data_IF_530358608842
#
_entry.id   IF_530358608842
#
_cell.length_a   1.000
_cell.length_b   1.000
_cell.length_c   1.000
_cell.angle_alpha   90.00
_cell.angle_beta   90.00
_cell.angle_gamma   90.00
#
_symmetry.space_group_name_H-M   'P 1'
#
loop_
_entity.id
_entity.type
_entity.pdbx_description
1 polymer ?
#
# COMPACT_ATOMS: atom_id res chain seq x y z
N UNK A 1 1.19 9.27 -10.41
CA UNK A 1 1.16 8.03 -11.43
C UNK A 1 -1.04 7.90 -10.27
N UNK A 2 -2.23 7.41 -11.48
CA UNK A 2 -3.04 7.27 -11.21
C UNK A 2 -3.38 5.81 -11.07
N UNK A 3 -3.60 4.36 -10.95
CA UNK A 3 -4.05 3.70 -11.06
C UNK A 3 -5.55 3.52 -11.97
N UNK A 4 -5.76 3.15 -13.10
CA UNK A 4 -6.75 3.25 -13.63
C UNK A 4 -7.30 1.81 -14.22
N UNK A 5 -8.26 1.44 -14.10
CA UNK A 5 -8.57 0.00 -14.72
C UNK A 5 -9.54 0.00 -15.56
N UNK A 6 -9.45 0.20 -17.27
CA UNK A 6 -10.47 0.31 -18.02
C UNK A 6 -10.82 -1.31 -18.57
N UNK A 7 -12.41 -1.34 -18.81
CA UNK A 7 -12.76 -2.20 -18.68
C UNK A 7 -13.57 -2.40 -20.02
N UNK A 8 -14.16 -2.93 -20.65
CA UNK A 8 -15.35 -2.77 -21.76
C UNK A 8 -16.54 -3.00 -21.38
N UNK A 9 -17.45 -2.52 -21.73
CA UNK A 9 -18.80 -2.72 -21.22
C UNK A 9 -19.40 -4.11 -21.16
N UNK A 10 -19.11 -5.00 -21.98
CA UNK A 10 -18.88 -6.62 -22.62
C UNK A 10 -18.28 -7.47 -22.00
N UNK A 11 -17.81 -7.15 -20.73
CA UNK A 11 -16.23 -8.23 -20.53
C UNK A 11 -17.39 -8.68 -19.12
N UNK A 12 -17.48 -9.91 -19.21
CA UNK A 12 -18.02 -10.46 -18.33
C UNK A 12 -17.32 -11.34 -16.77
N UNK A 13 -15.99 -11.82 -17.11
CA UNK A 13 -15.28 -11.46 -16.47
C UNK A 13 -13.87 -10.37 -15.80
N UNK A 14 -13.31 -9.36 -15.35
CA UNK A 14 -12.67 -8.45 -14.62
C UNK A 14 -11.37 -9.27 -13.97
N UNK A 15 -10.30 -8.48 -13.87
CA UNK A 15 -9.64 -8.47 -12.36
C UNK A 15 -10.35 -8.79 -11.24
N UNK A 16 -11.77 -8.09 -11.47
CA UNK A 16 -12.32 -8.38 -9.46
C UNK A 16 -12.46 -10.32 -9.61
N UNK A 17 -12.67 -10.96 -10.43
CA UNK A 17 -13.34 -12.44 -11.02
C UNK A 17 -12.22 -13.36 -10.56
N UNK A 18 -10.78 -12.55 -10.84
CA UNK A 18 -9.68 -13.76 -9.92
C UNK A 18 -8.86 -13.07 -9.07
N UNK A 19 -8.34 -14.30 -8.27
CA UNK A 19 -7.38 -13.92 -7.44
C UNK A 19 -6.10 -13.11 -7.71
N UNK A 20 -5.75 -11.70 -7.12
CA UNK A 20 -4.91 -10.84 -7.93
C UNK A 20 -3.86 -11.28 -8.51
N UNK A 21 -3.44 -12.17 -7.27
CA UNK A 21 -2.08 -12.61 -7.32
C UNK A 21 -1.44 -13.10 -8.54
N UNK A 22 -2.76 -14.15 -9.35
CA UNK A 22 -2.67 -15.78 -10.38
C UNK A 22 -3.61 -14.68 -11.76
N UNK A 23 -3.67 -13.41 -11.66
CA UNK A 23 -4.16 -12.73 -12.60
C UNK A 23 -3.26 -12.76 -13.80
N UNK A 24 -1.95 -12.91 -14.24
CA UNK A 24 -0.97 -13.33 -15.32
C UNK A 24 -1.19 -14.84 -15.45
N UNK A 25 -1.66 -15.69 -15.11
CA UNK A 25 -2.09 -16.72 -15.08
C UNK A 25 -3.03 -17.03 -15.96
N UNK A 26 -4.45 -16.31 -16.07
CA UNK A 26 -5.62 -16.18 -16.65
C UNK A 26 -5.83 -15.49 -17.85
N UNK A 27 -5.06 -14.14 -18.00
CA UNK A 27 -5.18 -13.04 -18.84
C UNK A 27 -3.66 -12.94 -19.11
N UNK A 28 -3.72 -12.44 -20.86
CA UNK A 28 -2.43 -11.36 -20.95
C UNK A 28 -2.54 -10.43 -20.28
N UNK A 29 -1.29 -10.04 -19.55
CA UNK A 29 -0.82 -9.41 -18.16
C UNK A 29 0.76 -8.35 -19.00
N UNK A 30 1.00 -7.46 -19.15
CA UNK A 30 1.95 -6.31 -19.02
C UNK A 30 2.24 -6.11 -18.04
N UNK A 31 3.14 -6.34 -17.21
CA UNK A 31 3.66 -5.78 -15.74
C UNK A 31 4.50 -5.10 -15.82
N UNK A 32 4.39 -3.96 -15.57
CA UNK A 32 5.56 -2.84 -15.48
C UNK A 32 5.65 -2.66 -14.10
N UNK A 33 7.11 -3.71 -13.84
CA UNK A 33 7.83 -3.73 -12.38
C UNK A 33 9.16 -2.88 -12.91
N UNK A 34 8.52 -1.13 -12.39
CA UNK A 34 9.23 -0.07 -12.10
C UNK A 34 9.30 0.77 -10.80
N UNK A 35 9.94 1.61 -10.76
CA UNK A 35 10.09 2.74 -9.04
C UNK A 35 8.98 1.99 -8.11
N UNK A 36 9.18 2.12 -6.97
CA UNK A 36 8.40 1.97 -5.69
C UNK A 36 6.96 2.93 -6.02
N UNK A 37 5.98 1.42 -6.66
CA UNK A 37 5.02 2.37 -6.71
C UNK A 37 3.45 2.27 -5.76
N UNK A 38 3.85 1.15 -4.82
CA UNK A 38 2.64 0.87 -3.47
C UNK A 38 3.53 1.00 -1.98
N UNK A 39 2.95 1.38 -1.59
CA UNK A 39 3.28 1.45 -0.18
C UNK A 39 2.41 0.73 0.78
N UNK A 40 2.39 -0.18 1.89
CA UNK A 40 1.56 -1.57 2.50
C UNK A 40 1.47 -0.54 3.71
N UNK A 41 0.23 -0.23 4.32
CA UNK A 41 0.06 0.34 5.20
C UNK A 41 0.00 -1.21 6.28
N UNK A 42 0.81 -1.26 7.62
CA UNK A 42 0.54 -2.26 8.85
C UNK A 42 -0.02 -1.64 9.54
N UNK A 43 -1.58 -2.19 9.99
CA UNK A 43 -2.57 -2.13 10.98
C UNK A 43 -3.33 -3.20 11.40
N UNK A 44 -3.61 -2.80 12.60
CA UNK A 44 -4.88 -3.23 13.41
C UNK A 44 -6.07 -3.72 12.70
N UNK A 45 -6.52 -3.12 11.95
CA UNK A 45 -7.79 -3.24 10.87
C UNK A 45 -7.45 -3.86 9.79
N UNK A 46 -6.81 -4.24 9.22
CA UNK A 46 -6.32 -4.41 7.62
C UNK A 46 -6.92 -6.36 7.89
N UNK A 47 -7.85 -6.39 7.71
CA UNK A 47 -9.06 -7.67 7.61
C UNK A 47 -7.97 -8.56 6.80
N UNK A 48 -6.95 -8.89 5.74
CA UNK A 48 -6.74 -9.87 4.90
C UNK A 48 -6.03 -10.55 5.53
N UNK A 49 -5.12 -10.06 7.01
CA UNK A 49 -4.24 -11.11 7.76
C UNK A 49 -3.58 -11.44 8.76
N UNK A 50 -4.95 -10.84 9.50
CA UNK A 50 -4.59 -11.28 11.22
C UNK A 50 -5.29 -12.54 11.37
N UNK A 51 -5.00 -13.53 10.96
CA UNK A 51 -5.01 -14.70 11.38
C UNK A 51 -4.80 -14.72 13.17
N UNK A 52 -5.05 -15.92 14.17
CA UNK A 52 -4.57 -15.91 15.15
C UNK A 52 -2.66 -16.00 15.03
N UNK A 53 -2.08 -15.58 15.42
CA UNK A 53 -0.40 -16.49 15.40
C UNK A 53 0.34 -15.63 13.97
N UNK A 54 -0.01 -14.46 13.84
CA UNK A 54 1.17 -14.04 12.71
C UNK A 54 1.46 -12.55 13.56
N UNK A 55 2.55 -12.69 13.45
CA UNK A 55 3.89 -12.50 14.21
C UNK A 55 3.59 -10.56 13.03
N UNK A 56 3.88 -10.25 14.28
CA UNK A 56 3.84 -8.11 14.09
C UNK A 56 5.19 -8.45 12.84
N UNK A 57 5.15 -7.25 11.90
CA UNK A 57 6.10 -6.72 10.94
C UNK A 57 6.98 -5.85 12.31
N UNK A 58 8.25 -5.93 12.31
CA UNK A 58 8.80 -4.76 13.14
C UNK A 58 9.61 -3.99 11.80
N UNK A 59 9.09 -2.73 12.21
CA UNK A 59 9.55 -1.81 10.82
C UNK A 59 10.54 -0.64 11.88
N UNK A 60 11.65 0.17 11.09
CA UNK A 60 12.41 0.64 11.92
C UNK A 60 11.81 2.04 11.30
N UNK A 61 12.19 3.18 11.91
CA UNK A 61 12.12 4.62 11.14
C UNK A 61 12.79 4.60 10.12
N UNK A 62 12.19 5.48 8.94
CA UNK A 62 12.89 6.00 8.05
C UNK A 62 14.23 6.66 8.19
N UNK A 63 14.87 6.74 7.60
CA UNK A 63 16.21 7.57 7.61
C UNK A 63 16.15 8.96 6.72
N UNK A 64 17.10 9.85 6.65
CA UNK A 64 16.93 10.81 5.94
C UNK A 64 16.90 10.81 4.25
N UNK A 65 17.43 9.84 3.78
CA UNK A 65 17.02 9.39 2.41
C UNK A 65 16.04 8.67 1.91
N UNK A 66 15.48 7.43 3.20
CA UNK A 66 14.31 7.09 3.14
C UNK A 66 13.14 8.09 3.21
N UNK A 67 13.48 8.77 3.94
CA UNK A 67 12.57 10.28 4.10
C UNK A 67 11.67 11.16 3.18
N UNK A 68 13.05 11.23 2.37
CA UNK A 68 13.33 11.98 1.01
C UNK A 68 12.62 11.26 0.18
N UNK A 69 13.11 10.01 0.09
CA UNK A 69 12.31 8.92 -0.94
C UNK A 69 10.81 8.78 -1.40
N UNK A 70 10.43 8.92 0.04
CA UNK A 70 8.74 8.95 0.64
C UNK A 70 8.51 10.05 0.05
N UNK A 71 9.29 11.05 0.39
CA UNK A 71 8.68 11.98 0.01
C UNK A 71 8.25 12.71 -1.80
N UNK A 72 9.42 12.08 -2.50
CA UNK A 72 9.21 12.64 -4.07
C UNK A 72 8.80 11.32 -4.27
N UNK A 73 8.73 9.77 -4.25
CA UNK A 73 8.00 9.00 -4.69
C UNK A 73 6.08 9.09 -4.42
N UNK A 74 5.72 9.13 -3.37
CA UNK A 74 4.86 9.16 -2.71
C UNK A 74 4.04 10.48 -2.15
N UNK A 75 4.89 11.59 -2.47
CA UNK A 75 4.42 12.84 -1.60
C UNK A 75 3.56 13.06 -0.33
N UNK A 76 4.38 11.45 0.48
CA UNK A 76 4.39 11.48 2.53
C UNK A 76 5.32 12.14 2.63
N UNK A 77 5.01 13.42 3.48
CA UNK A 77 6.10 14.29 4.21
C UNK A 77 5.81 13.85 5.75
N UNK A 78 7.11 12.80 6.21
CA UNK A 78 7.29 12.73 7.23
C UNK A 78 7.27 13.48 8.80
N UNK A 79 7.10 14.75 8.05
CA UNK A 79 7.32 15.77 10.02
C UNK A 79 5.90 16.25 10.00
N UNK A 80 5.06 16.26 8.74
CA UNK A 80 3.86 16.20 8.65
C UNK A 80 3.05 15.61 9.21
N UNK A 81 3.27 13.78 9.09
CA UNK A 81 2.59 12.53 9.63
C UNK A 81 3.31 12.43 10.92
N UNK A 82 4.19 12.98 11.61
CA UNK A 82 4.65 12.60 13.16
C UNK A 82 3.79 14.28 13.54
N UNK A 83 3.38 15.43 13.28
CA UNK A 83 2.90 16.18 13.46
C UNK A 83 1.28 15.93 13.89
N UNK A 84 0.83 15.31 13.11
CA UNK A 84 -0.71 14.69 13.35
C UNK A 84 -0.96 13.78 14.17
N UNK A 85 0.16 12.79 14.33
CA UNK A 85 0.02 11.33 15.18
C UNK A 85 0.94 11.66 16.14
N UNK A 86 1.28 12.88 16.05
CA UNK A 86 1.12 13.28 18.28
C UNK A 86 0.05 13.59 18.83
N UNK A 87 0.01 12.46 19.99
CA UNK A 87 -1.26 12.16 20.64
C UNK A 87 -1.57 13.82 21.68
N UNK A 88 -2.67 14.14 21.99
CA UNK A 88 -2.65 15.31 23.11
C UNK A 88 -2.56 14.83 24.28
N UNK A 89 -1.15 15.40 24.99
CA UNK A 89 -1.25 14.99 26.45
C UNK A 89 -1.85 14.86 27.39
N UNK A 90 -2.66 13.68 28.04
CA UNK A 90 -3.27 13.16 28.93
C UNK A 90 -3.60 14.55 29.53
N UNK A 91 -4.38 15.30 29.58
CA UNK A 91 -5.21 15.91 30.62
C UNK A 91 -4.55 15.46 32.10
N UNK A 92 -3.40 15.70 33.15
CA UNK A 92 -3.62 15.44 34.49
C UNK A 92 -4.61 15.55 35.24
#
# INVERSE_FOLDING_TARGET
AALAVGLKPSVKLSVMNFAHAKLAQNMPTVTFTGQDMLIRGHDAYNDSRQKPGVKPVRLTPLDREGEAHFKRTFNIDTDHVRAMFRAPVPNS
#
